data_IF_600443691048
#
_entry.id   IF_600443691048
#
_cell.length_a   1.000
_cell.length_b   1.000
_cell.length_c   1.000
_cell.angle_alpha   90.00
_cell.angle_beta   90.00
_cell.angle_gamma   90.00
#
_symmetry.space_group_name_H-M   'P 1'
#
loop_
_entity.id
_entity.type
_entity.pdbx_description
1 polymer ?
#
# COMPACT_ATOMS: atom_id res chain seq x y z
N UNK A 1 21.48 41.22 2.47
CA UNK A 1 20.56 41.72 1.82
C UNK A 1 21.04 41.12 0.18
N UNK A 2 21.78 41.19 -0.28
CA UNK A 2 22.16 40.08 -1.37
C UNK A 2 21.59 38.83 -1.73
N UNK A 3 22.15 38.00 -0.56
CA UNK A 3 21.43 36.33 -0.67
C UNK A 3 20.39 36.70 -0.48
N UNK A 4 19.21 37.31 0.01
CA UNK A 4 17.53 37.05 -0.01
C UNK A 4 17.09 37.46 -1.20
N UNK A 5 17.67 38.12 -1.66
CA UNK A 5 16.91 38.47 -3.26
C UNK A 5 17.93 37.82 -4.59
N UNK A 6 18.65 37.01 -4.00
CA UNK A 6 19.24 35.95 -4.72
C UNK A 6 18.19 34.74 -5.06
N UNK A 7 18.09 34.09 -3.27
CA UNK A 7 17.43 33.24 -3.16
C UNK A 7 15.86 33.45 -3.54
N UNK A 8 15.29 34.44 -3.43
CA UNK A 8 13.86 34.58 -3.97
C UNK A 8 13.66 34.41 -5.67
N UNK A 9 14.82 35.16 -6.27
CA UNK A 9 15.26 34.76 -8.07
C UNK A 9 15.32 33.67 -8.13
N UNK A 10 16.05 33.07 -7.44
CA UNK A 10 16.41 31.11 -7.95
C UNK A 10 14.93 30.25 -7.60
N UNK A 11 14.51 30.12 -6.58
CA UNK A 11 13.44 29.95 -5.89
C UNK A 11 11.95 29.91 -6.52
N UNK A 12 11.89 30.85 -6.64
CA UNK A 12 10.36 31.40 -7.25
C UNK A 12 10.02 32.28 -8.67
N UNK A 13 11.18 32.25 -9.26
CA UNK A 13 11.37 33.16 -10.47
C UNK A 13 11.96 32.95 -11.66
N UNK A 14 12.78 31.40 -11.25
CA UNK A 14 13.73 31.19 -12.26
C UNK A 14 12.72 29.49 -13.16
N UNK A 15 13.02 28.89 -14.29
CA UNK A 15 12.49 28.01 -14.91
C UNK A 15 12.34 27.04 -14.11
N UNK A 16 13.51 27.10 -13.22
CA UNK A 16 13.83 26.01 -12.14
C UNK A 16 12.46 26.13 -11.19
N UNK A 17 11.46 27.27 -10.99
CA UNK A 17 10.48 26.99 -10.17
C UNK A 17 9.20 26.76 -11.12
N UNK A 18 9.25 26.64 -11.98
CA UNK A 18 8.03 26.14 -13.12
C UNK A 18 8.23 24.40 -13.00
N UNK A 19 9.40 24.04 -12.92
CA UNK A 19 9.67 22.58 -13.57
C UNK A 19 9.10 21.89 -11.93
N UNK A 20 9.80 22.53 -10.73
CA UNK A 20 9.57 21.79 -9.44
C UNK A 20 8.34 21.72 -9.64
N UNK A 21 7.42 22.98 -9.78
CA UNK A 21 5.76 23.30 -9.53
C UNK A 21 5.39 21.93 -10.36
N UNK A 22 5.67 21.95 -11.54
CA UNK A 22 5.11 20.99 -12.43
C UNK A 22 5.45 19.53 -12.11
N UNK A 23 6.91 18.60 -12.01
CA UNK A 23 7.09 17.88 -11.01
C UNK A 23 5.99 17.66 -9.45
N UNK A 24 6.26 18.59 -8.80
CA UNK A 24 5.37 18.38 -7.81
C UNK A 24 3.55 18.58 -7.98
N UNK A 25 3.03 18.90 -8.45
CA UNK A 25 2.17 18.91 -9.37
C UNK A 25 1.63 17.22 -9.64
N UNK A 26 2.53 16.69 -10.42
CA UNK A 26 2.35 15.36 -11.17
C UNK A 26 2.40 14.62 -9.94
N UNK A 27 3.36 14.48 -9.04
CA UNK A 27 3.48 13.91 -7.92
C UNK A 27 2.65 13.25 -6.90
N UNK A 28 1.61 15.02 -6.86
CA UNK A 28 0.20 14.96 -6.19
C UNK A 28 -0.64 14.01 -6.83
N UNK A 29 -0.96 14.10 -8.15
CA UNK A 29 -1.50 13.36 -9.00
C UNK A 29 -1.34 11.81 -8.87
N UNK A 30 0.00 11.56 -9.13
CA UNK A 30 0.45 10.15 -9.01
C UNK A 30 -0.33 9.16 -7.70
N UNK A 31 -0.15 10.44 -6.49
CA UNK A 31 -0.40 9.95 -5.03
C UNK A 31 -1.90 10.10 -5.05
N UNK A 32 -2.72 10.71 -5.51
CA UNK A 32 -4.12 10.29 -5.96
C UNK A 32 -4.89 9.35 -6.36
N UNK A 33 -3.69 8.84 -7.61
CA UNK A 33 -4.01 8.11 -8.18
C UNK A 33 -3.91 6.61 -7.39
N UNK A 34 -2.80 6.67 -6.90
CA UNK A 34 -2.50 5.13 -5.88
C UNK A 34 -3.07 5.13 -5.06
N UNK A 35 -3.80 6.28 -4.20
CA UNK A 35 -4.84 6.56 -3.21
C UNK A 35 -6.11 5.86 -3.57
N UNK A 36 -6.47 6.71 -4.17
CA UNK A 36 -8.07 6.23 -5.14
C UNK A 36 -7.83 5.01 -5.29
N UNK A 37 -7.30 4.21 -6.47
CA UNK A 37 -7.46 2.97 -7.45
C UNK A 37 -6.57 2.20 -6.82
N UNK A 38 -5.32 2.34 -6.24
CA UNK A 38 -4.60 0.98 -5.43
C UNK A 38 -3.15 0.81 -6.41
N UNK A 39 -3.17 1.42 -7.53
CA UNK A 39 -2.46 1.11 -8.96
C UNK A 39 -0.82 1.40 -8.78
N UNK A 40 -0.09 0.08 -6.98
CA UNK A 40 0.79 0.63 -6.65
C UNK A 40 2.25 0.61 -7.92
N UNK A 41 1.93 -0.74 -8.48
CA UNK A 41 2.89 -1.12 -9.62
C UNK A 41 3.91 -0.21 -10.55
N UNK A 42 1.98 0.55 -11.29
CA UNK A 42 2.25 1.11 -12.18
C UNK A 42 2.52 2.91 -12.05
N UNK A 43 2.68 3.31 -10.65
CA UNK A 43 2.31 4.64 -10.61
C UNK A 43 3.72 4.86 -9.52
N UNK A 44 4.19 3.62 -8.53
CA UNK A 44 4.95 4.06 -7.85
C UNK A 44 6.78 4.31 -8.44
N UNK A 45 6.55 4.09 -9.57
CA UNK A 45 7.86 3.88 -10.41
C UNK A 45 7.99 5.52 -10.74
N UNK A 46 6.86 5.76 -11.32
CA UNK A 46 6.73 7.34 -12.12
C UNK A 46 6.87 8.19 -11.00
N UNK A 47 6.29 7.96 -9.41
CA UNK A 47 6.13 8.96 -8.41
C UNK A 47 7.87 9.41 -8.21
N UNK A 48 8.56 7.46 -7.88
CA UNK A 48 10.21 7.73 -7.73
C UNK A 48 10.62 8.79 -8.75
N UNK A 49 10.49 8.52 -9.89
CA UNK A 49 11.09 8.97 -11.05
C UNK A 49 10.38 11.00 -10.83
N UNK A 50 9.50 11.50 -10.27
CA UNK A 50 9.26 12.83 -10.33
C UNK A 50 9.71 13.36 -8.96
N UNK A 51 9.65 12.41 -7.76
CA UNK A 51 10.85 12.65 -6.70
C UNK A 51 12.44 12.95 -7.04
N UNK A 52 13.13 12.46 -7.92
CA UNK A 52 14.12 12.22 -8.16
C UNK A 52 14.88 13.50 -8.89
N UNK A 53 13.78 13.84 -9.76
CA UNK A 53 13.99 14.92 -10.83
C UNK A 53 13.78 16.04 -9.75
N UNK A 54 12.31 16.52 -8.88
CA UNK A 54 12.84 17.55 -8.09
C UNK A 54 13.87 17.35 -7.12
N UNK A 55 14.42 16.11 -6.28
CA UNK A 55 15.71 16.28 -5.98
C UNK A 55 17.45 17.08 -6.66
N UNK A 56 17.21 16.85 -7.68
CA UNK A 56 17.73 16.88 -9.07
C UNK A 56 17.58 18.85 -9.14
N UNK A 57 16.25 19.18 -9.10
CA UNK A 57 16.48 20.55 -9.80
C UNK A 57 16.78 21.06 -7.81
N UNK A 58 16.27 20.57 -7.01
CA UNK A 58 16.91 21.16 -5.74
C UNK A 58 18.33 21.41 -5.66
N UNK A 59 18.78 20.23 -5.62
CA UNK A 59 20.58 20.28 -5.79
C UNK A 59 21.10 21.42 -6.47
N UNK A 60 20.65 21.54 -7.52
CA UNK A 60 20.97 22.52 -8.93
C UNK A 60 20.99 23.68 -8.34
N UNK A 61 19.67 23.84 -7.82
CA UNK A 61 19.16 25.67 -7.19
C UNK A 61 20.28 25.59 -5.92
N UNK A 62 20.35 24.94 -5.53
CA UNK A 62 21.30 25.12 -4.60
C UNK A 62 22.46 25.03 -4.81
N UNK A 63 23.27 24.55 -5.90
CA UNK A 63 24.40 24.99 -6.43
C UNK A 63 25.12 26.03 -7.02
N UNK A 64 23.96 26.85 -8.01
CA UNK A 64 23.77 27.55 -8.07
C UNK A 64 23.91 28.88 -7.39
N UNK A 65 23.32 28.82 -6.30
CA UNK A 65 22.79 29.62 -4.88
C UNK A 65 24.37 29.93 -4.51
N UNK A 66 25.26 28.51 -4.47
CA UNK A 66 26.27 28.49 -3.57
C UNK A 66 27.39 29.47 -4.77
N UNK A 67 27.65 29.04 -5.68
CA UNK A 67 28.22 29.70 -6.63
C UNK A 67 28.13 31.49 -7.12
N UNK A 68 26.79 31.66 -6.45
CA UNK A 68 26.60 33.13 -7.03
C UNK A 68 27.00 34.10 -5.11
N UNK A 69 26.73 33.06 -4.13
CA UNK A 69 26.97 33.85 -2.37
C UNK A 69 28.68 33.84 -2.95
N UNK A 70 29.72 33.25 -3.73
CA UNK A 70 30.97 33.13 -3.63
C UNK A 70 31.05 34.49 -4.00
N UNK A 71 30.40 34.92 -5.20
CA UNK A 71 30.44 36.46 -5.92
C UNK A 71 30.25 37.48 -5.07
N UNK A 72 29.60 37.21 -3.44
CA UNK A 72 28.81 38.02 -2.67
C UNK A 72 29.67 38.93 -2.25
N UNK A 73 31.18 38.55 -2.26
CA UNK A 73 32.48 39.58 -1.68
C UNK A 73 32.51 40.48 -2.86
N UNK A 74 32.07 40.60 -3.75
CA UNK A 74 32.09 41.64 -5.04
C UNK A 74 31.39 42.57 -4.49
N UNK A 75 29.78 42.28 -4.23
CA UNK A 75 28.71 43.10 -4.26
C UNK A 75 28.22 43.60 -2.54
N UNK A 76 28.94 42.85 -1.50
CA UNK A 76 28.63 43.69 0.10
C UNK A 76 29.74 44.01 0.39
N UNK A 77 31.22 44.26 -0.48
CA UNK A 77 31.95 44.73 0.11
C UNK A 77 31.93 46.64 -0.25
N UNK A 78 32.13 47.39 0.88
CA UNK A 78 31.70 48.90 1.17
C UNK A 78 32.48 49.47 -0.44
N UNK A 79 32.33 49.45 -1.12
CA UNK A 79 32.71 49.98 -2.92
C UNK A 79 31.36 50.42 -3.39
N UNK A 80 31.26 51.68 -3.70
CA UNK A 80 30.39 52.49 -4.03
C UNK A 80 29.82 51.92 -5.63
N UNK A 81 28.79 51.35 -5.90
CA UNK A 81 28.47 50.98 -6.73
C UNK A 81 27.89 52.28 -7.46
N UNK A 82 28.02 52.37 -8.76
CA UNK A 82 27.82 53.87 -9.66
C UNK A 82 27.06 53.42 -10.58
N UNK A 83 26.47 54.27 -10.96
CA UNK A 83 25.62 53.47 -12.58
C UNK A 83 25.75 54.99 -13.55
N UNK A 84 26.44 55.11 -14.86
CA UNK A 84 26.39 55.83 -14.96
C UNK A 84 25.79 55.33 -16.55
N UNK A 85 25.66 56.60 -17.41
CA UNK A 85 24.46 56.54 -19.05
C UNK A 85 24.68 54.60 -19.84
N UNK A 86 26.36 54.82 -19.45
CA UNK A 86 26.13 53.48 -20.18
C UNK A 86 26.90 52.26 -19.46
N UNK A 87 27.50 52.80 -18.07
CA UNK A 87 27.89 51.11 -17.80
C UNK A 87 27.76 51.58 -16.09
N UNK A 88 27.34 50.03 -15.54
CA UNK A 88 27.30 50.04 -13.83
C UNK A 88 29.08 49.09 -13.53
N UNK A 89 29.52 50.37 -12.55
CA UNK A 89 30.35 49.64 -12.00
C UNK A 89 30.31 49.50 -10.65
N UNK A 90 30.85 48.57 -10.45
CA UNK A 90 30.99 47.89 -8.91
C UNK A 90 32.45 47.51 -8.51
N UNK A 91 33.08 48.07 -7.86
CA UNK A 91 34.24 48.73 -7.53
C UNK A 91 34.95 48.86 -8.82
N UNK A 92 36.03 47.80 -8.97
CA UNK A 92 37.03 48.20 -9.90
C UNK A 92 36.58 47.70 -11.59
N UNK A 93 35.12 47.15 -11.19
CA UNK A 93 34.34 45.98 -12.18
C UNK A 93 33.73 47.05 -13.20
N UNK A 94 33.28 46.71 -14.55
CA UNK A 94 32.57 47.79 -15.25
C UNK A 94 31.56 46.87 -15.77
N UNK A 95 30.50 47.39 -15.50
CA UNK A 95 29.18 46.06 -16.54
C UNK A 95 28.20 47.16 -18.05
N UNK A 96 28.66 47.03 -19.15
CA UNK A 96 28.06 47.52 -20.09
C UNK A 96 27.04 47.81 -19.86
N UNK A 97 25.82 48.63 -19.71
CA UNK A 97 24.30 48.64 -20.61
C UNK A 97 23.89 47.91 -21.35
N UNK A 98 24.30 48.20 -22.69
CA UNK A 98 24.10 47.33 -23.30
C UNK A 98 23.62 45.81 -23.24
N UNK A 99 24.38 45.08 -22.33
CA UNK A 99 23.99 43.73 -22.35
C UNK A 99 23.39 43.63 -21.15
N UNK A 100 22.53 44.48 -20.22
CA UNK A 100 21.34 44.71 -19.84
C UNK A 100 19.82 44.14 -20.08
N UNK A 101 19.32 42.89 -20.68
CA UNK A 101 18.44 42.19 -20.70
C UNK A 101 17.31 42.65 -20.52
N UNK A 102 16.53 42.97 -18.92
CA UNK A 102 15.81 43.32 -18.58
C UNK A 102 16.26 43.80 -16.84
N UNK A 103 15.27 44.28 -16.29
CA UNK A 103 15.28 44.13 -14.63
C UNK A 103 14.37 43.60 -13.77
N UNK A 104 14.70 43.14 -13.04
CA UNK A 104 13.61 42.48 -12.08
C UNK A 104 13.44 43.21 -10.47
N UNK A 105 12.12 43.21 -10.15
CA UNK A 105 11.88 44.59 -9.43
C UNK A 105 11.39 43.82 -7.84
N UNK A 106 11.83 44.11 -7.07
CA UNK A 106 11.68 43.53 -5.72
C UNK A 106 11.60 44.62 -4.61
N UNK A 107 10.90 44.16 -3.20
CA UNK A 107 10.69 45.56 -1.90
C UNK A 107 12.25 45.42 -2.12
N UNK A 108 13.34 44.87 -1.67
CA UNK A 108 14.42 45.08 -1.15
C UNK A 108 15.21 45.45 -2.26
N UNK A 109 14.83 45.83 -2.94
CA UNK A 109 15.84 45.82 -4.39
C UNK A 109 15.68 45.95 -5.88
N UNK A 110 16.79 45.57 -6.74
CA UNK A 110 17.00 44.82 -8.08
C UNK A 110 17.33 43.41 -8.02
N UNK A 111 17.03 43.26 -9.22
CA UNK A 111 17.92 42.33 -9.65
C UNK A 111 18.48 42.41 -10.93
N UNK A 112 19.80 42.72 -11.51
CA UNK A 112 20.16 43.14 -12.98
C UNK A 112 20.18 41.53 -14.09
N UNK A 113 19.77 41.81 -14.95
CA UNK A 113 19.53 40.28 -15.65
C UNK A 113 20.32 40.44 -17.39
N UNK A 114 21.30 40.34 -17.42
CA UNK A 114 22.48 40.43 -18.58
C UNK A 114 22.02 38.97 -19.40
N UNK A 115 22.69 39.43 -20.82
CA UNK A 115 22.65 38.74 -22.18
C UNK A 115 23.24 37.61 -21.65
N UNK A 116 24.77 37.88 -20.89
CA UNK A 116 25.35 36.46 -20.69
C UNK A 116 25.31 35.83 -19.36
N UNK A 117 23.79 35.88 -19.34
CA UNK A 117 22.93 35.04 -18.12
C UNK A 117 24.00 35.57 -16.24
N UNK A 118 24.45 36.81 -16.42
CA UNK A 118 24.88 37.01 -15.03
C UNK A 118 23.61 37.87 -14.59
N UNK A 119 23.50 37.48 -13.45
CA UNK A 119 22.77 38.28 -12.38
C UNK A 119 23.30 39.18 -11.44
N UNK A 120 22.94 40.48 -11.52
CA UNK A 120 23.49 41.24 -10.63
C UNK A 120 22.50 41.75 -9.47
N UNK A 121 22.58 41.63 -8.50
CA UNK A 121 21.41 42.39 -7.17
C UNK A 121 21.82 43.55 -7.26
N UNK A 122 21.01 44.34 -6.73
CA UNK A 122 21.28 45.99 -6.57
C UNK A 122 20.28 46.46 -5.29
N UNK A 123 20.68 47.22 -4.56
CA UNK A 123 20.21 47.84 -3.53
C UNK A 123 19.34 48.81 -4.00
N UNK A 124 17.99 48.98 -3.41
CA UNK A 124 16.80 49.94 -3.83
C UNK A 124 17.28 50.99 -3.47
N UNK A 125 18.62 51.40 -3.11
CA UNK A 125 18.76 53.11 -2.77
C UNK A 125 19.79 53.32 -3.93
N UNK A 126 19.56 52.69 -5.20
CA UNK A 126 20.58 53.23 -6.53
C UNK A 126 19.26 54.01 -7.26
N UNK A 127 20.04 55.17 -7.18
CA UNK A 127 19.45 55.93 -8.82
C UNK A 127 19.25 55.22 -10.18
N UNK A 128 18.19 54.80 -10.11
CA UNK A 128 17.89 54.26 -11.82
C UNK A 128 17.03 54.52 -12.41
N UNK A 129 16.78 55.98 -12.82
CA UNK A 129 16.50 57.05 -13.36
C UNK A 129 17.32 56.80 -14.91
N UNK A 130 18.98 56.63 -15.35
CA UNK A 130 19.14 56.23 -15.93
C UNK A 130 18.60 55.19 -17.13
N UNK A 131 17.43 53.97 -16.21
CA UNK A 131 17.75 52.65 -16.71
C UNK A 131 16.13 52.78 -17.40
N UNK A 132 15.36 54.34 -17.52
CA UNK A 132 13.78 54.48 -18.33
C UNK A 132 13.50 53.29 -19.30
N UNK A 133 14.61 53.27 -19.83
CA UNK A 133 13.99 52.38 -21.68
C UNK A 133 14.05 50.82 -21.33
N UNK A 134 14.68 50.05 -20.40
CA UNK A 134 14.75 48.99 -19.96
C UNK A 134 13.54 48.15 -19.55
N UNK A 135 13.24 47.36 -19.69
CA UNK A 135 11.89 46.46 -19.15
C UNK A 135 12.01 46.41 -17.76
N UNK A 136 11.04 46.90 -16.99
CA UNK A 136 10.90 46.07 -15.86
C UNK A 136 9.75 45.15 -15.06
N UNK A 137 10.04 44.12 -14.90
CA UNK A 137 9.49 42.94 -14.39
C UNK A 137 9.20 42.39 -13.33
N UNK A 138 7.86 42.34 -12.29
CA UNK A 138 7.94 42.02 -11.12
C UNK A 138 8.39 40.56 -10.89
N UNK A 139 8.62 40.65 -9.27
CA UNK A 139 8.77 39.23 -8.75
C UNK A 139 7.65 38.92 -8.59
N UNK A 140 7.22 37.18 -9.09
CA UNK A 140 6.36 36.54 -9.35
C UNK A 140 6.31 35.51 -7.71
N UNK A 141 7.33 35.74 -7.14
CA UNK A 141 7.05 35.03 -6.07
C UNK A 141 6.31 35.11 -5.02
N UNK A 142 4.73 35.97 -5.12
CA UNK A 142 3.99 35.61 -4.13
C UNK A 142 2.89 34.39 -5.39
N UNK A 143 3.02 34.28 -6.40
CA UNK A 143 2.25 33.72 -7.10
C UNK A 143 2.62 32.28 -6.67
N UNK A 144 3.89 32.10 -7.09
CA UNK A 144 4.82 30.97 -7.17
C UNK A 144 4.48 30.19 -5.90
N UNK A 145 4.78 30.90 -4.61
CA UNK A 145 4.13 30.51 -3.03
C UNK A 145 2.40 30.02 -3.48
N UNK A 146 1.74 31.08 -3.70
CA UNK A 146 0.19 30.87 -4.08
C UNK A 146 -0.04 29.61 -4.29
N UNK A 147 0.75 29.34 -5.87
CA UNK A 147 -0.06 27.79 -6.89
C UNK A 147 1.12 26.94 -6.38
N UNK A 148 2.17 26.44 -5.27
CA UNK A 148 2.68 25.75 -4.48
C UNK A 148 1.50 25.12 -3.61
N UNK A 149 0.95 26.49 -2.27
CA UNK A 149 0.25 26.13 -1.67
C UNK A 149 -1.01 25.77 -1.78
N UNK A 150 -1.84 26.57 -3.17
CA UNK A 150 -2.80 25.64 -3.55
C UNK A 150 -2.92 24.32 -4.11
N UNK A 151 -1.67 23.95 -4.85
CA UNK A 151 -1.37 21.99 -5.41
C UNK A 151 -1.43 21.50 -3.90
N UNK A 152 -0.51 22.06 -2.74
CA UNK A 152 -0.50 21.37 -1.73
C UNK A 152 -1.90 20.75 -0.96
N UNK A 153 -2.73 22.29 -0.73
CA UNK A 153 -3.90 22.26 -0.33
C UNK A 153 -4.68 20.98 -1.11
N UNK A 154 -4.99 21.09 -2.33
CA UNK A 154 -5.78 20.35 -2.80
C UNK A 154 -5.63 19.18 -3.19
N UNK A 155 -4.23 18.60 -3.40
CA UNK A 155 -3.49 17.37 -3.37
C UNK A 155 -4.00 16.81 -1.78
N UNK A 156 -3.30 17.26 -0.59
CA UNK A 156 -3.53 16.95 0.98
C UNK A 156 -5.62 16.98 0.37
N UNK A 157 -6.29 17.77 0.43
CA UNK A 157 -7.30 17.32 0.41
C UNK A 157 -7.97 16.05 -0.19
N UNK A 158 -7.52 15.96 -1.44
CA UNK A 158 -8.18 14.23 -2.26
C UNK A 158 -7.41 13.27 -1.38
N UNK A 159 -6.29 13.48 -0.95
CA UNK A 159 -5.49 11.67 -0.15
C UNK A 159 -6.38 11.67 0.92
N UNK A 160 -6.52 13.04 1.81
CA UNK A 160 -7.61 12.76 2.56
C UNK A 160 -9.31 11.99 2.60
N UNK A 161 -9.97 12.46 1.30
CA UNK A 161 -11.08 12.07 0.79
C UNK A 161 -10.73 10.35 0.59
N UNK A 162 -9.53 10.34 -0.25
CA UNK A 162 -9.50 9.06 -0.57
C UNK A 162 -9.55 7.92 0.74
N UNK A 163 -8.63 8.41 1.69
CA UNK A 163 -8.59 7.89 3.44
C UNK A 163 -9.85 7.53 3.85
N UNK A 164 -10.91 8.34 3.96
CA UNK A 164 -12.02 8.44 4.49
C UNK A 164 -12.89 7.32 3.95
N UNK A 165 -13.66 6.31 5.09
CA UNK A 165 -14.46 4.92 4.46
C UNK A 165 -15.37 5.29 2.93
N UNK A 166 -15.02 3.86 2.02
CA UNK A 166 -15.47 3.83 0.98
C UNK A 166 -14.72 4.30 -0.14
N UNK A 167 -13.90 5.51 0.13
CA UNK A 167 -14.02 6.38 -0.76
C UNK A 167 -12.35 6.30 -1.75
N UNK A 168 -12.11 4.95 -1.34
CA UNK A 168 -10.49 4.89 -2.45
C UNK A 168 -9.94 3.43 -1.89
N UNK A 169 -8.78 3.09 -2.27
CA UNK A 169 -8.05 1.82 -2.46
C UNK A 169 -7.21 2.02 -0.81
N UNK A 170 -6.97 3.57 -0.69
CA UNK A 170 -6.55 3.87 0.56
C UNK A 170 -7.06 3.70 2.05
N UNK A 171 -8.62 4.04 1.91
CA UNK A 171 -9.59 3.63 2.89
C UNK A 171 -9.66 2.25 3.16
N UNK A 172 -9.74 1.47 2.05
CA UNK A 172 -9.99 -0.15 2.37
C UNK A 172 -8.34 -0.81 3.11
N UNK A 173 -7.13 -0.09 2.70
CA UNK A 173 -6.16 -0.31 3.28
C UNK A 173 -5.97 0.10 4.50
N UNK A 174 -6.25 0.84 5.43
CA UNK A 174 -6.43 1.43 6.86
C UNK A 174 -7.16 0.87 7.35
N UNK A 175 -8.78 0.26 6.77
CA UNK A 175 -9.37 -0.11 7.71
C UNK A 175 -8.90 -1.55 7.79
N UNK A 176 -8.20 -2.11 6.88
CA UNK A 176 -7.11 -3.73 7.15
C UNK A 176 -6.35 -3.54 7.75
N UNK A 177 -5.43 -2.27 8.43
CA UNK A 177 -4.59 -2.44 8.65
C UNK A 177 -5.09 -1.75 10.47
N UNK A 178 -6.57 -1.85 10.38
CA UNK A 178 -6.79 -1.16 11.86
C UNK A 178 -7.63 -2.33 12.34
N UNK A 179 -8.11 -3.07 11.84
CA UNK A 179 -9.26 -4.12 11.65
C UNK A 179 -8.85 -5.83 11.70
N UNK A 180 -7.41 -6.12 10.67
CA UNK A 180 -6.87 -7.15 10.47
C UNK A 180 -6.48 -7.99 12.21
N UNK A 181 -6.88 -8.98 13.26
CA UNK A 181 -6.18 -9.32 13.85
C UNK A 181 -5.92 -10.98 13.25
N UNK A 182 -4.15 -10.35 12.89
CA UNK A 182 -3.41 -11.41 12.69
C UNK A 182 -2.86 -12.51 13.92
N UNK A 183 -3.20 -13.83 13.28
CA UNK A 183 -2.98 -14.93 14.76
C UNK A 183 -1.59 -15.48 14.10
N UNK A 184 -0.68 -15.49 14.77
CA UNK A 184 0.37 -16.62 14.11
C UNK A 184 0.16 -18.18 14.47
N UNK A 185 0.86 -18.81 13.56
CA UNK A 185 0.67 -20.36 13.53
C UNK A 185 1.80 -21.31 13.64
N UNK A 186 2.78 -20.41 13.53
CA UNK A 186 4.34 -20.82 14.18
C UNK A 186 4.87 -21.34 13.23
N UNK A 187 4.11 -22.17 12.04
CA UNK A 187 5.15 -22.85 11.13
C UNK A 187 3.99 -22.54 9.88
N UNK A 188 4.33 -22.41 8.65
CA UNK A 188 3.42 -22.42 7.03
C UNK A 188 3.44 -23.77 6.46
N UNK A 189 3.73 -24.66 7.33
CA UNK A 189 3.21 -26.28 7.11
C UNK A 189 2.49 -26.68 7.41
N UNK A 190 1.03 -27.14 6.78
CA UNK A 190 0.26 -27.77 6.95
C UNK A 190 0.14 -29.56 7.83
N UNK A 191 0.62 -29.94 7.23
CA UNK A 191 1.43 -31.33 8.00
C UNK A 191 1.79 -30.75 9.43
N UNK A 192 2.14 -30.11 10.09
CA UNK A 192 2.95 -29.87 11.20
C UNK A 192 1.78 -29.00 11.82
N UNK A 193 0.79 -28.00 11.16
CA UNK A 193 0.46 -27.29 11.89
C UNK A 193 -1.12 -27.93 11.76
N UNK A 194 -1.58 -28.39 10.44
CA UNK A 194 -3.20 -28.90 10.86
C UNK A 194 -4.23 -27.95 10.89
N UNK A 195 -5.59 -28.48 10.60
CA UNK A 195 -6.41 -27.91 10.80
C UNK A 195 -6.65 -27.34 12.22
N UNK A 196 -6.38 -28.04 13.27
CA UNK A 196 -6.34 -27.76 14.56
C UNK A 196 -5.45 -26.55 15.10
N UNK A 197 -4.41 -26.94 14.63
CA UNK A 197 -3.12 -25.29 14.70
C UNK A 197 -4.13 -24.14 14.39
N UNK A 198 -4.53 -23.78 13.23
CA UNK A 198 -4.92 -23.22 12.88
C UNK A 198 -6.34 -22.21 13.34
N UNK A 199 -7.36 -23.26 13.99
CA UNK A 199 -8.61 -23.00 14.62
C UNK A 199 -8.00 -22.51 16.08
N UNK A 200 -6.75 -23.21 16.92
CA UNK A 200 -6.02 -22.59 18.18
C UNK A 200 -5.68 -21.36 17.83
N UNK A 201 -4.89 -20.69 17.13
CA UNK A 201 -4.27 -19.85 16.60
C UNK A 201 -4.87 -18.89 16.60
N UNK A 202 -6.27 -18.97 16.14
CA UNK A 202 -7.53 -17.98 15.39
C UNK A 202 -8.02 -18.14 17.42
N UNK A 203 -8.48 -18.81 17.89
CA UNK A 203 -9.31 -19.15 19.25
C UNK A 203 -8.39 -18.17 20.28
N UNK A 204 -6.86 -18.33 20.32
CA UNK A 204 -6.07 -17.30 20.94
C UNK A 204 -6.12 -15.75 20.53
N UNK A 205 -6.44 -15.77 19.92
CA UNK A 205 -6.22 -14.23 19.01
C UNK A 205 -7.89 -13.69 19.66
N UNK A 206 -8.86 -14.20 19.12
CA UNK A 206 -10.18 -13.67 19.65
C UNK A 206 -11.17 -14.41 20.18
N UNK A 207 -10.65 -14.85 21.18
CA UNK A 207 -11.61 -15.52 22.04
C UNK A 207 -12.95 -15.99 21.11
N UNK A 208 -13.05 -17.19 20.64
CA UNK A 208 -14.02 -18.07 20.25
C UNK A 208 -14.64 -18.69 21.06
N UNK A 209 -16.37 -19.01 20.22
CA UNK A 209 -17.40 -19.62 21.59
C UNK A 209 -17.17 -21.28 21.69
N UNK A 210 -17.38 -21.95 22.41
CA UNK A 210 -16.92 -23.25 22.62
C UNK A 210 -17.69 -23.85 21.67
N UNK A 211 -18.78 -23.75 20.90
CA UNK A 211 -19.68 -24.44 19.58
C UNK A 211 -18.86 -24.12 18.39
N UNK A 212 -18.65 -24.40 17.80
CA UNK A 212 -18.22 -23.98 16.05
C UNK A 212 -18.66 -25.13 15.22
N UNK A 213 -19.69 -24.72 14.16
CA UNK A 213 -20.12 -25.09 12.95
C UNK A 213 -19.34 -24.34 11.69
N UNK A 214 -18.96 -24.92 10.71
CA UNK A 214 -18.57 -24.64 9.49
C UNK A 214 -19.58 -25.43 8.48
N UNK A 215 -19.50 -25.21 7.43
CA UNK A 215 -19.63 -25.62 6.24
C UNK A 215 -19.00 -25.05 4.90
N UNK A 216 -18.10 -24.24 5.46
CA UNK A 216 -17.24 -23.69 4.29
C UNK A 216 -15.71 -23.59 4.95
N UNK A 217 -14.78 -24.50 4.74
CA UNK A 217 -13.54 -24.91 5.03
C UNK A 217 -12.44 -25.16 3.90
N UNK A 218 -11.74 -24.45 3.61
CA UNK A 218 -10.93 -24.50 2.14
C UNK A 218 -9.47 -24.62 2.37
N UNK A 219 -7.89 -25.39 2.50
CA UNK A 219 -6.91 -24.88 2.72
C UNK A 219 -6.69 -25.75 1.17
N UNK A 220 -5.21 -24.82 1.08
CA UNK A 220 -4.80 -25.15 -0.29
C UNK A 220 -3.19 -25.03 -0.07
N UNK A 221 -2.61 -26.30 -0.41
CA UNK A 221 -0.87 -26.81 0.09
C UNK A 221 -0.30 -27.09 -1.22
N UNK A 222 1.03 -26.91 -0.61
CA UNK A 222 2.18 -27.71 -1.93
C UNK A 222 2.40 -29.27 -1.51
N UNK A 223 2.79 -29.96 -2.21
CA UNK A 223 3.41 -31.33 -2.21
C UNK A 223 4.09 -31.66 -0.70
N UNK A 224 5.11 -30.83 -0.58
CA UNK A 224 5.75 -30.72 0.70
C UNK A 224 4.70 -29.92 2.06
N UNK A 225 3.72 -29.43 2.20
CA UNK A 225 2.82 -29.10 2.97
C UNK A 225 2.38 -27.52 3.04
N UNK A 226 3.57 -26.94 2.30
CA UNK A 226 3.57 -25.25 2.24
C UNK A 226 2.10 -25.08 1.90
N UNK A 227 1.25 -24.30 3.30
CA UNK A 227 0.24 -23.90 2.68
C UNK A 227 0.00 -22.85 1.93
N UNK A 228 -0.38 -22.36 1.10
CA UNK A 228 -0.80 -21.45 -0.24
C UNK A 228 -1.94 -20.66 0.07
N UNK A 229 -2.89 -21.07 0.71
CA UNK A 229 -4.20 -20.70 0.91
C UNK A 229 -5.15 -20.87 2.11
N UNK A 230 -5.83 -20.48 2.86
CA UNK A 230 -6.54 -20.77 4.24
C UNK A 230 -7.70 -20.06 4.24
N UNK A 231 -8.77 -20.99 4.08
CA UNK A 231 -10.16 -20.08 4.09
C UNK A 231 -10.86 -20.97 4.93
N UNK A 232 -11.51 -20.07 6.37
CA UNK A 232 -12.89 -20.59 7.07
C UNK A 232 -13.39 -20.05 6.98
N UNK A 233 -15.06 -20.06 7.54
CA UNK A 233 -15.70 -19.49 7.70
C UNK A 233 -16.65 -19.97 9.12
N UNK A 234 -16.71 -20.01 10.04
CA UNK A 234 -16.90 -20.50 11.18
C UNK A 234 -18.02 -19.68 12.19
N UNK A 235 -18.76 -20.60 12.43
CA UNK A 235 -20.17 -20.06 13.21
C UNK A 235 -20.12 -19.84 15.20
N UNK A 236 -19.76 -19.16 15.59
CA UNK A 236 -19.53 -19.59 16.78
C UNK A 236 -21.16 -19.39 17.75
N UNK A 237 -20.84 -20.62 18.98
CA UNK A 237 -22.55 -20.76 19.56
C UNK A 237 -22.12 -20.50 21.22
N UNK A 238 -22.92 -19.82 21.70
CA UNK A 238 -22.43 -19.74 23.23
C UNK A 238 -22.90 -21.43 24.21
N UNK A 239 -22.54 -21.32 25.71
CA UNK A 239 -22.93 -22.56 25.99
C UNK A 239 -24.13 -23.08 26.17
N UNK A 240 -25.44 -21.97 25.51
CA UNK A 240 -26.79 -22.61 25.22
C UNK A 240 -27.25 -22.65 23.87
N UNK A 241 -25.97 -22.65 22.90
CA UNK A 241 -26.10 -22.79 21.65
C UNK A 241 -26.64 -21.74 20.79
N UNK A 242 -26.36 -20.71 21.06
CA UNK A 242 -27.52 -19.57 20.69
C UNK A 242 -25.53 -19.13 19.83
N UNK A 243 -26.42 -18.58 18.37
CA UNK A 243 -25.26 -17.50 17.27
C UNK A 243 -24.55 -16.67 18.50
N UNK A 244 -23.46 -16.00 18.27
CA UNK A 244 -22.93 -14.92 18.66
C UNK A 244 -22.03 -14.40 18.08
N UNK A 245 -21.40 -15.31 16.85
CA UNK A 245 -20.40 -14.60 16.28
C UNK A 245 -20.05 -15.62 14.85
N UNK A 246 -19.86 -14.78 13.95
CA UNK A 246 -19.38 -15.18 12.99
C UNK A 246 -17.34 -15.24 12.71
N UNK A 247 -16.25 -15.72 12.44
CA UNK A 247 -15.33 -16.30 12.18
C UNK A 247 -14.73 -16.09 10.62
N UNK A 248 -14.12 -15.10 10.10
CA UNK A 248 -13.78 -15.35 9.29
C UNK A 248 -12.56 -15.54 9.23
N UNK A 249 -11.71 -16.77 8.84
CA UNK A 249 -10.30 -17.21 9.04
C UNK A 249 -10.04 -17.07 7.68
N UNK A 250 -8.71 -16.34 7.33
CA UNK A 250 -8.60 -16.63 5.86
C UNK A 250 -6.27 -16.20 5.59
N UNK A 251 -6.16 -16.44 4.59
CA UNK A 251 -4.66 -16.40 4.25
C UNK A 251 -4.65 -16.42 2.60
N UNK A 252 -4.44 -15.03 1.82
CA UNK A 252 -4.46 -15.91 0.30
C UNK A 252 -3.08 -15.37 -0.14
N UNK A 253 -1.97 -15.31 0.92
CA UNK A 253 -0.55 -14.98 0.19
C UNK A 253 0.27 -16.18 0.93
N UNK A 254 0.35 -17.11 1.77
CA UNK A 254 0.85 -17.88 2.02
C UNK A 254 1.52 -17.68 3.77
N UNK A 255 2.39 -18.32 4.12
CA UNK A 255 3.26 -18.19 5.35
C UNK A 255 2.66 -18.82 6.83
N UNK A 256 3.34 -18.30 7.64
CA UNK A 256 2.80 -18.60 9.05
C UNK A 256 1.80 -17.82 10.08
N UNK A 257 0.91 -17.51 9.68
CA UNK A 257 0.18 -16.60 9.91
C UNK A 257 -1.45 -16.52 8.87
N UNK A 258 -2.52 -16.45 9.78
CA UNK A 258 -3.92 -15.84 9.81
C UNK A 258 -4.73 -14.87 9.49
N UNK A 259 -5.35 -14.12 9.10
CA UNK A 259 -6.55 -13.13 9.46
C UNK A 259 -7.60 -13.90 10.30
N UNK A 260 -7.68 -13.34 10.89
CA UNK A 260 -8.97 -13.66 12.19
C UNK A 260 -10.27 -12.28 12.13
N UNK A 261 -11.46 -12.27 11.03
CA UNK A 261 -12.48 -11.57 11.44
C UNK A 261 -13.17 -11.50 11.87
N UNK A 262 -13.71 -11.40 13.46
CA UNK A 262 -14.45 -11.69 14.21
C UNK A 262 -15.62 -10.80 13.98
N UNK A 263 -17.20 -11.09 13.75
CA UNK A 263 -18.25 -10.45 13.38
C UNK A 263 -19.10 -10.39 14.64
N UNK A 264 -19.86 -9.92 15.02
CA UNK A 264 -21.11 -9.81 16.06
C UNK A 264 -21.95 -10.11 15.27
N UNK A 265 -23.14 -11.07 15.44
CA UNK A 265 -24.64 -11.36 15.16
C UNK A 265 -25.22 -11.77 16.35
N UNK A 266 -26.63 -10.95 16.37
CA UNK A 266 -27.33 -10.72 17.78
C UNK A 266 -28.94 -11.46 17.08
N UNK A 267 -28.61 -12.55 16.47
CA UNK A 267 -30.21 -13.31 16.09
C UNK A 267 -29.76 -14.54 15.86
N UNK A 268 -30.96 -15.48 16.68
CA UNK A 268 -31.34 -16.70 16.94
C UNK A 268 -31.73 -17.56 15.01
N UNK A 269 -31.47 -16.57 14.00
CA UNK A 269 -32.06 -16.80 13.00
C UNK A 269 -30.89 -17.90 12.33
N UNK A 270 -29.91 -18.06 13.04
CA UNK A 270 -28.92 -19.62 12.48
C UNK A 270 -29.25 -20.47 13.92
N UNK A 271 -29.99 -21.39 13.61
CA UNK A 271 -29.77 -22.15 14.59
C UNK A 271 -28.68 -23.15 14.65
N UNK A 272 -28.30 -23.75 15.67
CA UNK A 272 -27.13 -25.41 15.87
C UNK A 272 -27.38 -26.25 15.49
N UNK A 273 -26.46 -26.42 14.63
CA UNK A 273 -26.61 -28.10 13.91
C UNK A 273 -25.71 -28.69 13.83
N UNK A 274 -25.70 -29.88 15.41
CA UNK A 274 -25.23 -30.69 15.95
C UNK A 274 -24.36 -31.34 14.96
N UNK A 275 -24.75 -31.79 13.81
CA UNK A 275 -23.92 -32.93 12.43
C UNK A 275 -22.71 -31.67 11.68
N UNK A 276 -23.22 -30.62 11.98
CA UNK A 276 -21.55 -29.56 10.86
C UNK A 276 -21.07 -29.09 12.30
N UNK A 277 -20.86 -29.96 13.64
CA UNK A 277 -19.89 -29.40 14.57
C UNK A 277 -18.61 -29.45 13.99
N UNK A 278 -17.87 -28.29 13.97
CA UNK A 278 -16.30 -28.54 13.61
C UNK A 278 -15.60 -29.58 14.35
N UNK A 279 -16.14 -29.92 15.21
CA UNK A 279 -15.58 -31.09 16.15
C UNK A 279 -14.77 -32.75 14.84
N UNK A 280 -15.97 -32.51 14.04
CA UNK A 280 -15.67 -33.79 13.44
C UNK A 280 -15.08 -33.56 12.29
N UNK A 281 -14.30 -32.55 11.54
CA UNK A 281 -13.79 -31.86 11.04
C UNK A 281 -12.14 -32.38 11.65
N UNK A 282 -12.40 -31.68 13.33
CA UNK A 282 -11.20 -31.75 13.63
C UNK A 282 -10.67 -32.83 14.31
N UNK A 283 -11.85 -34.27 14.44
CA UNK A 283 -11.61 -35.09 14.88
C UNK A 283 -11.05 -36.26 13.97
N UNK A 284 -11.59 -36.24 12.81
CA UNK A 284 -11.45 -37.06 11.53
C UNK A 284 -9.51 -36.81 11.01
N UNK A 285 -9.15 -35.44 10.70
CA UNK A 285 -8.22 -34.74 10.69
C UNK A 285 -7.05 -35.68 11.12
N UNK A 286 -7.16 -35.70 12.66
CA UNK A 286 -6.03 -36.66 13.71
C UNK A 286 -5.84 -37.95 13.01
N UNK A 287 -6.58 -38.74 12.08
CA UNK A 287 -6.40 -39.59 11.62
C UNK A 287 -6.39 -40.03 10.09
N UNK A 288 -6.50 -39.04 9.37
CA UNK A 288 -6.63 -38.91 7.79
C UNK A 288 -5.40 -38.87 7.88
N UNK A 289 -4.76 -39.42 6.55
CA UNK A 289 -3.15 -39.73 6.25
C UNK A 289 -2.93 -38.64 5.11
N UNK A 290 -2.74 -37.78 5.30
CA UNK A 290 -2.85 -36.44 4.20
C UNK A 290 -1.33 -36.22 3.49
N UNK A 291 -1.10 -36.31 4.20
CA UNK A 291 0.81 -36.58 3.60
C UNK A 291 0.62 -37.74 3.36
N UNK A 292 0.46 -39.10 3.38
CA UNK A 292 0.45 -40.48 2.22
C UNK A 292 -0.15 -40.15 0.98
N UNK A 293 -1.39 -39.68 1.30
CA UNK A 293 -2.05 -39.41 0.05
C UNK A 293 -2.18 -38.80 -0.97
N UNK A 294 -1.23 -37.61 -0.53
CA UNK A 294 -0.30 -36.39 -1.38
C UNK A 294 0.33 -37.07 -2.48
N UNK A 295 1.17 -37.41 -1.37
CA UNK A 295 2.92 -38.10 -1.80
C UNK A 295 2.50 -39.51 -2.89
N UNK A 296 1.61 -39.76 -2.93
CA UNK A 296 0.38 -41.21 -3.66
C UNK A 296 0.10 -40.72 -5.01
N UNK A 297 -0.23 -39.34 -4.75
CA UNK A 297 -1.11 -38.70 -5.87
C UNK A 297 -0.03 -37.89 -6.64
N UNK A 298 1.19 -37.39 -6.23
CA UNK A 298 2.12 -36.80 -6.57
C UNK A 298 2.03 -35.48 -7.53
N UNK A 299 0.98 -34.79 -7.37
CA UNK A 299 0.74 -33.36 -7.67
C UNK A 299 1.18 -32.58 -7.08
N UNK A 300 1.32 -31.51 -7.26
CA UNK A 300 2.20 -30.56 -6.51
C UNK A 300 1.27 -29.02 -5.74
N UNK A 301 0.37 -28.92 -6.06
CA UNK A 301 -0.72 -28.40 -5.36
C UNK A 301 -1.71 -29.24 -5.16
N UNK A 302 -2.63 -29.01 -3.68
CA UNK A 302 -3.30 -30.16 -3.38
C UNK A 302 -4.24 -29.22 -2.23
N UNK A 303 -5.03 -29.63 -1.93
CA UNK A 303 -6.52 -29.05 -1.22
C UNK A 303 -6.89 -29.61 -0.49
N UNK A 304 -7.38 -29.21 0.92
CA UNK A 304 -8.30 -30.19 1.59
C UNK A 304 -9.58 -28.92 2.12
N UNK A 305 -10.71 -29.72 1.39
CA UNK A 305 -12.38 -28.88 1.78
C UNK A 305 -13.05 -30.04 2.90
N UNK A 306 -13.76 -28.62 3.44
CA UNK A 306 -15.06 -29.47 3.85
C UNK A 306 -16.15 -28.57 3.50
N UNK A 307 -17.62 -28.77 3.42
CA UNK A 307 -18.49 -27.76 3.12
C UNK A 307 -19.80 -29.37 3.72
N UNK A 308 -19.68 -29.59 5.16
CA UNK A 308 -20.99 -29.72 5.85
C UNK A 308 -20.63 -31.19 5.68
N UNK A 309 -22.58 -31.49 6.12
CA UNK A 309 -22.64 -33.09 5.73
C UNK A 309 -22.82 -33.45 4.03
N UNK A 310 -22.86 -34.19 3.77
CA UNK A 310 -23.15 -34.46 2.20
C UNK A 310 -23.13 -35.83 1.84
N UNK A 311 -24.17 -35.93 0.95
CA UNK A 311 -24.67 -37.58 0.15
C UNK A 311 -23.46 -38.00 -0.75
N UNK A 312 -23.15 -39.41 -0.67
CA UNK A 312 -21.97 -39.57 -1.89
C UNK A 312 -22.95 -41.02 -2.69
N UNK A 313 -23.08 -41.22 -3.86
CA UNK A 313 -22.91 -42.56 -4.36
C UNK A 313 -21.63 -43.12 -4.51
N UNK A 314 -21.68 -44.37 -4.02
CA UNK A 314 -20.07 -45.00 -4.25
C UNK A 314 -18.83 -44.56 -4.97
N UNK A 315 -18.29 -43.75 -4.63
CA UNK A 315 -16.82 -43.39 -5.22
C UNK A 315 -15.79 -44.07 -5.37
N UNK A 316 -14.74 -44.06 -5.98
CA UNK A 316 -13.74 -45.22 -5.58
C UNK A 316 -12.81 -44.88 -4.28
N UNK A 317 -12.77 -43.62 -4.28
CA UNK A 317 -11.70 -43.30 -3.23
C UNK A 317 -12.36 -42.50 -1.73
N UNK A 318 -13.55 -43.06 -1.41
CA UNK A 318 -14.26 -43.40 -0.98
C UNK A 318 -14.31 -43.95 1.00
N UNK A 319 -13.93 -43.11 2.02
CA UNK A 319 -13.25 -43.69 2.88
C UNK A 319 -14.27 -43.53 4.13
N UNK A 320 -14.98 -44.40 5.20
CA UNK A 320 -15.33 -44.11 6.54
C UNK A 320 -14.41 -44.00 7.55
N UNK A 321 -14.14 -42.48 8.23
CA UNK A 321 -13.80 -42.68 9.42
C UNK A 321 -14.21 -42.56 10.82
N UNK A 322 -14.17 -43.54 11.18
CA UNK A 322 -14.65 -43.94 12.54
C UNK A 322 -13.93 -42.79 14.00
N UNK A 323 -14.80 -42.40 14.98
CA UNK A 323 -14.11 -42.17 15.98
C UNK A 323 -13.04 -42.86 16.65
N UNK A 324 -12.66 -44.21 16.41
CA UNK A 324 -11.84 -44.49 17.17
C UNK A 324 -10.54 -44.56 15.92
N UNK A 325 -10.81 -44.02 14.78
CA UNK A 325 -9.35 -44.24 13.79
C UNK A 325 -9.20 -45.07 12.96
N UNK A 326 -10.49 -45.73 12.91
CA UNK A 326 -10.31 -46.83 11.76
C UNK A 326 -11.40 -46.36 10.44
N UNK A 327 -10.27 -46.46 9.59
CA UNK A 327 -10.31 -45.66 8.26
C UNK A 327 -10.56 -47.50 7.12
N UNK A 328 -11.90 -47.30 6.39
CA UNK A 328 -12.72 -48.61 5.57
C UNK A 328 -13.33 -47.97 4.81
N UNK A 329 -13.11 -48.69 3.49
CA UNK A 329 -14.47 -48.32 2.36
C UNK A 329 -15.67 -48.94 2.51
N UNK A 330 -16.61 -47.88 2.46
CA UNK A 330 -17.95 -48.62 2.85
C UNK A 330 -18.56 -49.98 1.88
N UNK A 331 -19.20 -50.51 2.18
CA UNK A 331 -19.32 -52.07 1.46
C UNK A 331 -20.58 -51.79 0.62
N UNK A 332 -21.50 -51.19 1.02
CA UNK A 332 -22.44 -51.21 -0.14
C UNK A 332 -23.49 -50.39 -0.04
N UNK A 333 -24.14 -49.12 -0.95
CA UNK A 333 -25.44 -48.33 -0.30
C UNK A 333 -24.83 -46.65 -0.57
N UNK A 334 -25.51 -45.91 -0.36
CA UNK A 334 -25.66 -44.38 -0.41
C UNK A 334 -24.92 -43.89 0.83
N UNK A 335 -23.76 -43.31 1.22
CA UNK A 335 -23.07 -42.86 2.31
C UNK A 335 -23.65 -41.30 2.30
N UNK A 336 -23.88 -40.92 3.86
CA UNK A 336 -24.18 -39.62 3.91
C UNK A 336 -23.39 -39.40 5.50
N UNK A 337 -22.80 -37.73 5.52
CA UNK A 337 -22.35 -37.46 6.67
C UNK A 337 -21.10 -36.10 6.85
N UNK A 338 -20.85 -35.58 7.69
CA UNK A 338 -19.53 -34.82 7.56
C UNK A 338 -18.43 -35.31 6.27
N UNK A 339 -18.14 -34.65 5.96
CA UNK A 339 -17.17 -35.07 4.86
C UNK A 339 -15.98 -34.28 4.72
N UNK A 340 -15.24 -34.77 4.78
CA UNK A 340 -13.35 -34.07 4.10
C UNK A 340 -13.19 -34.72 2.79
N UNK A 341 -12.53 -33.88 1.68
CA UNK A 341 -12.55 -34.40 0.34
C UNK A 341 -10.90 -33.62 0.62
N UNK A 342 -10.41 -34.65 -0.03
CA UNK A 342 -8.35 -34.31 -0.26
C UNK A 342 -8.40 -34.09 -2.01
N UNK A 343 -8.22 -33.27 -2.63
CA UNK A 343 -8.56 -32.88 -4.21
C UNK A 343 -7.38 -32.42 -4.71
N UNK A 344 -7.28 -31.93 -5.77
CA UNK A 344 -6.40 -31.68 -6.82
C UNK A 344 -6.77 -30.49 -7.49
N UNK A 345 -6.87 -29.25 -6.60
CA UNK A 345 -7.61 -27.82 -7.78
C UNK A 345 -7.11 -27.78 -9.18
N UNK A 346 -8.73 -27.90 -9.78
CA UNK A 346 -8.84 -27.59 -11.66
C UNK A 346 -8.22 -29.29 -12.33
N UNK A 347 -8.27 -30.26 -11.36
CA UNK A 347 -8.17 -31.62 -12.11
C UNK A 347 -9.40 -32.45 -11.55
N UNK A 348 -10.34 -31.73 -11.24
CA UNK A 348 -11.22 -32.96 -10.59
C UNK A 348 -12.06 -33.82 -11.27
N UNK A 349 -11.92 -33.66 -12.73
CA UNK A 349 -12.15 -34.43 -13.60
C UNK A 349 -11.20 -35.43 -14.22
N UNK A 350 -10.02 -35.20 -13.98
CA UNK A 350 -9.40 -35.97 -14.63
C UNK A 350 -8.75 -37.10 -13.04
N UNK A 351 -8.92 -36.45 -11.77
CA UNK A 351 -8.33 -37.25 -10.22
C UNK A 351 -9.55 -37.53 -9.59
N UNK A 352 -10.19 -38.37 -9.61
CA UNK A 352 -11.11 -38.56 -8.53
C UNK A 352 -10.85 -38.11 -6.66
N UNK A 353 -11.41 -37.10 -6.31
CA UNK A 353 -10.85 -37.12 -4.54
C UNK A 353 -11.34 -37.48 -3.54
N UNK A 354 -10.08 -37.88 -3.03
CA UNK A 354 -9.95 -38.91 -2.21
C UNK A 354 -10.82 -38.36 -0.74
N UNK A 355 -12.20 -39.35 -0.46
CA UNK A 355 -13.30 -38.50 0.32
C UNK A 355 -13.27 -39.53 1.71
N UNK A 356 -13.26 -38.47 2.93
CA UNK A 356 -13.44 -39.36 4.43
C UNK A 356 -14.76 -38.58 4.50
N UNK A 357 -15.80 -39.84 5.18
CA UNK A 357 -16.96 -39.35 5.78
C UNK A 357 -17.03 -40.17 7.60
N UNK A 358 -17.19 -38.74 7.98
CA UNK A 358 -17.72 -39.80 9.43
C UNK A 358 -18.71 -40.88 9.95
N UNK A 359 -17.94 -41.37 10.64
CA UNK A 359 -18.85 -43.18 10.69
C UNK A 359 -19.06 -42.74 12.23
N UNK A 360 -19.97 -42.75 13.12
CA UNK A 360 -20.24 -43.13 14.44
C UNK A 360 -19.46 -44.73 14.72
#
# INVERSE_FOLDING_TARGET
MYSSLVWKNLFFDSIYTILLLLFYWLSWRLIDTITYIGQLRANLPLLSLCVIVILILLCRIIWIYRKQLQQKCLFESNQSIKLTDEHLVIGEKEFPLANLKYIRTYKKGFVFHMKDNMQIPVSRNLNISPLKEKPKIPGLWLLALAVFLLITVAGAYKVYYNATDFHGALSWRLERMASEEKAKLGSDNFYEVGIQGIIDAADDKVGMEPYLMTDNLEIEFDEDGTMTSIYAFVNGYDEDKVHRHNYLIYNNDGGDSVVVDKQEWDDDQYPYIPENDLKYVLDMMQYIPVQEVVERTGEKHNAIMYKGVRDWALPENLQYVTRDGEIYPPSEGSVSGPTISLYVPGKEEEITPYRYVWSE
#
